data_IF_044746299805
#
_entry.id   IF_044746299805
#
_cell.length_a   1.000
_cell.length_b   1.000
_cell.length_c   1.000
_cell.angle_alpha   90.00
_cell.angle_beta   90.00
_cell.angle_gamma   90.00
#
_symmetry.space_group_name_H-M   'P 1'
#
loop_
_entity.id
_entity.type
_entity.pdbx_description
1 polymer ?
#
# COMPACT_ATOMS: atom_id res chain seq x y z
N UNK A 1 26.48 52.62 29.36
CA UNK A 1 24.98 52.57 28.76
C UNK A 1 24.75 52.41 27.16
N UNK A 2 25.84 52.95 26.15
CA UNK A 2 25.45 53.11 24.90
C UNK A 2 25.62 51.35 24.03
N UNK A 3 26.91 51.31 24.70
CA UNK A 3 27.51 49.64 23.90
C UNK A 3 26.06 49.08 24.21
N UNK A 4 25.43 48.78 24.88
CA UNK A 4 24.75 47.45 24.84
C UNK A 4 23.28 47.81 24.54
N UNK A 5 22.63 48.74 24.86
CA UNK A 5 21.66 49.46 23.94
C UNK A 5 21.88 49.41 22.28
N UNK A 6 23.40 49.43 21.73
CA UNK A 6 23.72 49.47 20.42
C UNK A 6 23.64 47.82 19.78
N UNK A 7 24.39 47.08 20.49
CA UNK A 7 24.32 45.49 20.72
C UNK A 7 23.20 44.65 20.58
N UNK A 8 21.91 45.60 21.11
CA UNK A 8 21.00 45.00 21.07
C UNK A 8 19.67 45.83 20.03
N UNK A 9 20.32 46.64 19.61
CA UNK A 9 20.28 47.34 17.87
C UNK A 9 20.25 46.00 16.60
N UNK A 10 21.46 45.96 17.04
CA UNK A 10 22.44 45.22 16.15
C UNK A 10 22.04 43.50 16.02
N UNK A 11 21.67 43.30 17.33
CA UNK A 11 20.65 41.88 17.75
C UNK A 11 19.38 41.71 17.30
N UNK A 12 18.62 42.94 16.98
CA UNK A 12 17.19 42.86 16.65
C UNK A 12 17.34 43.06 14.95
N UNK A 13 18.00 43.94 14.30
CA UNK A 13 18.73 43.94 12.96
C UNK A 13 18.76 42.51 12.40
N UNK A 14 19.99 41.95 13.33
CA UNK A 14 20.17 40.99 12.50
C UNK A 14 18.44 39.59 12.69
N UNK A 15 18.24 39.63 13.66
CA UNK A 15 16.93 38.92 13.53
C UNK A 15 15.86 39.30 11.94
N UNK A 16 16.14 40.84 12.11
CA UNK A 16 14.95 40.98 10.78
C UNK A 16 15.60 40.54 9.81
N UNK A 17 16.90 40.63 9.59
CA UNK A 17 17.21 40.40 8.16
C UNK A 17 17.62 38.67 7.79
N UNK A 18 17.59 38.09 9.31
CA UNK A 18 17.13 36.57 8.78
C UNK A 18 15.54 36.40 9.00
N UNK A 19 14.98 36.91 9.15
CA UNK A 19 13.40 36.68 8.75
C UNK A 19 13.43 37.20 7.77
N UNK A 20 13.74 38.22 7.09
CA UNK A 20 13.12 38.57 6.03
C UNK A 20 14.84 37.65 4.93
N UNK A 21 15.32 37.15 4.89
CA UNK A 21 15.98 36.20 4.30
C UNK A 21 15.05 34.88 4.27
N UNK A 22 14.84 33.93 5.63
CA UNK A 22 13.72 33.00 5.83
C UNK A 22 12.76 33.75 4.37
N UNK A 23 12.10 34.14 4.84
CA UNK A 23 10.68 35.20 4.29
C UNK A 23 10.89 34.71 2.78
N UNK A 24 12.01 35.37 1.86
CA UNK A 24 12.17 35.32 0.65
C UNK A 24 12.56 34.28 0.47
N UNK A 25 13.47 33.54 0.94
CA UNK A 25 13.97 31.92 0.65
C UNK A 25 12.42 31.24 0.10
N UNK A 26 11.58 31.40 1.05
CA UNK A 26 10.25 30.66 1.09
C UNK A 26 9.36 30.82 -0.43
N UNK A 27 9.49 32.16 -0.95
CA UNK A 27 8.76 32.52 -2.20
C UNK A 27 9.67 32.26 -3.21
N UNK A 28 10.73 31.64 -3.45
CA UNK A 28 11.32 30.93 -4.56
C UNK A 28 10.36 30.30 -4.83
N UNK A 29 10.69 30.50 -6.49
CA UNK A 29 9.51 29.53 -7.28
C UNK A 29 10.15 28.64 -7.92
N UNK A 30 9.50 27.01 -8.71
CA UNK A 30 10.13 26.66 -9.28
C UNK A 30 10.37 26.84 -10.30
N UNK A 31 11.29 26.01 -11.30
CA UNK A 31 12.03 26.77 -12.85
C UNK A 31 11.26 25.55 -13.54
N UNK A 32 10.53 24.80 -13.49
CA UNK A 32 9.49 23.64 -14.19
C UNK A 32 8.94 24.67 -15.10
N UNK A 33 8.94 24.70 -16.80
CA UNK A 33 8.19 25.18 -17.83
C UNK A 33 6.87 23.97 -17.51
N UNK A 34 6.30 22.92 -17.25
CA UNK A 34 5.31 22.41 -17.32
C UNK A 34 5.12 21.74 -16.30
N UNK A 35 3.79 20.99 -15.81
CA UNK A 35 4.25 19.93 -15.01
C UNK A 35 4.70 18.75 -14.66
N UNK A 36 5.93 19.08 -13.68
CA UNK A 36 6.72 17.99 -13.48
C UNK A 36 6.06 16.68 -12.47
N UNK A 37 6.78 15.56 -12.89
CA UNK A 37 6.49 14.71 -11.32
C UNK A 37 7.78 14.06 -11.01
N UNK A 38 7.13 14.82 -9.71
CA UNK A 38 8.34 14.62 -8.75
C UNK A 38 8.06 12.95 -8.15
N UNK A 39 9.04 11.90 -8.39
CA UNK A 39 8.76 10.54 -7.88
C UNK A 39 9.95 10.13 -6.93
N UNK A 40 9.37 9.43 -5.55
CA UNK A 40 10.84 8.98 -4.78
C UNK A 40 10.04 7.76 -4.57
N UNK A 41 10.64 7.06 -5.17
CA UNK A 41 10.34 4.95 -4.99
C UNK A 41 10.65 4.74 -3.49
N UNK A 42 11.47 5.47 -3.01
CA UNK A 42 11.80 4.85 -1.41
C UNK A 42 12.19 6.03 -0.52
N UNK A 43 12.05 5.48 0.93
CA UNK A 43 12.64 6.48 1.51
C UNK A 43 13.75 6.85 1.97
N UNK A 44 13.97 8.48 1.71
CA UNK A 44 15.41 8.84 1.22
C UNK A 44 15.85 9.96 2.26
N UNK A 45 16.97 10.40 2.43
CA UNK A 45 17.50 11.43 3.39
C UNK A 45 16.84 12.76 3.00
N UNK A 46 17.06 13.50 3.81
CA UNK A 46 16.55 15.07 3.34
C UNK A 46 17.51 15.85 2.11
N UNK A 47 18.63 15.40 2.33
CA UNK A 47 19.64 15.97 1.28
C UNK A 47 19.48 15.49 0.32
N UNK A 48 19.17 14.50 0.15
CA UNK A 48 18.95 13.48 -1.26
C UNK A 48 17.87 14.14 -2.00
N UNK A 49 16.54 14.39 -0.76
CA UNK A 49 15.42 15.31 -1.24
C UNK A 49 15.91 16.33 -2.08
N UNK A 50 16.80 16.59 -1.55
CA UNK A 50 16.96 18.35 -1.72
C UNK A 50 17.75 18.75 -3.10
N UNK A 51 18.63 17.55 -3.40
CA UNK A 51 19.06 17.01 -4.56
C UNK A 51 18.09 16.67 -5.60
N UNK A 52 17.16 15.88 -5.80
CA UNK A 52 17.05 15.29 -6.60
C UNK A 52 15.66 16.16 -6.48
N UNK A 53 14.38 17.49 -6.35
CA UNK A 53 14.09 18.32 -6.16
C UNK A 53 15.06 19.47 -6.90
N UNK A 54 16.06 19.90 -6.70
CA UNK A 54 17.12 20.90 -7.52
C UNK A 54 17.31 20.06 -9.04
N UNK A 55 17.29 19.22 -9.26
CA UNK A 55 17.60 18.05 -10.61
C UNK A 55 16.03 18.41 -11.43
N UNK A 56 15.30 18.01 -11.01
CA UNK A 56 14.12 17.77 -11.01
C UNK A 56 13.32 18.94 -11.52
N UNK A 57 13.13 20.13 -10.55
CA UNK A 57 12.33 21.22 -10.55
C UNK A 57 13.36 22.69 -10.94
N UNK A 58 14.36 22.40 -11.16
CA UNK A 58 15.71 23.50 -11.27
C UNK A 58 15.63 24.57 -10.38
N UNK A 59 15.30 24.73 -8.83
CA UNK A 59 15.76 25.71 -8.35
C UNK A 59 16.81 25.35 -7.26
N UNK A 60 17.66 26.19 -6.86
CA UNK A 60 19.04 26.47 -6.35
C UNK A 60 18.26 27.28 -5.25
N UNK A 61 18.11 26.07 -3.87
CA UNK A 61 18.00 26.49 -2.93
C UNK A 61 18.97 27.56 -1.75
N UNK A 62 18.70 28.68 -1.37
CA UNK A 62 19.18 28.84 -0.46
C UNK A 62 17.85 30.13 0.31
N UNK A 63 18.10 29.72 2.24
CA UNK A 63 18.44 28.38 2.46
C UNK A 63 17.96 27.13 2.38
N UNK A 64 18.49 26.06 2.59
CA UNK A 64 18.43 24.59 1.87
C UNK A 64 16.69 24.06 1.79
N UNK A 65 16.47 23.45 1.32
CA UNK A 65 15.07 22.79 1.09
C UNK A 65 14.87 21.68 2.29
N UNK A 66 15.74 21.22 2.82
CA UNK A 66 15.77 20.78 4.03
C UNK A 66 15.69 21.25 5.41
N UNK A 67 15.97 23.10 5.17
CA UNK A 67 15.92 23.17 6.51
C UNK A 67 14.23 23.74 6.61
N UNK A 68 13.92 23.92 5.65
CA UNK A 68 12.49 24.30 5.52
C UNK A 68 11.48 22.87 6.08
N UNK A 69 11.50 21.94 5.28
CA UNK A 69 11.33 20.85 5.55
C UNK A 69 11.15 20.51 7.11
N UNK A 70 12.69 20.45 7.54
CA UNK A 70 12.84 19.92 8.57
C UNK A 70 11.54 20.92 9.92
N UNK A 71 11.60 22.40 9.40
CA UNK A 71 10.62 23.41 10.27
C UNK A 71 9.26 22.96 9.71
N UNK A 72 8.69 22.41 9.24
CA UNK A 72 7.50 21.87 8.89
C UNK A 72 6.86 20.58 9.61
N UNK A 73 8.08 19.82 9.89
CA UNK A 73 8.11 18.49 10.66
C UNK A 73 8.11 17.23 9.47
N UNK A 74 8.70 17.63 8.40
CA UNK A 74 9.21 16.59 7.41
C UNK A 74 10.73 16.27 7.38
N UNK A 75 10.68 15.45 8.45
CA UNK A 75 12.68 14.94 8.18
C UNK A 75 12.44 13.36 7.74
N UNK A 76 11.16 12.71 7.64
CA UNK A 76 11.19 11.61 6.86
C UNK A 76 10.82 11.52 5.49
N UNK A 77 11.57 12.21 4.03
CA UNK A 77 10.64 11.68 3.00
C UNK A 77 10.56 10.50 2.55
N UNK A 78 9.23 10.33 2.38
CA UNK A 78 8.62 8.80 2.01
C UNK A 78 7.96 8.29 0.81
N UNK A 79 8.32 7.29 0.18
CA UNK A 79 7.43 7.40 -0.87
C UNK A 79 6.50 8.73 -1.53
N UNK A 80 6.77 9.21 -2.84
CA UNK A 80 5.65 10.19 -3.58
C UNK A 80 5.84 9.89 -4.30
N UNK A 81 4.38 10.20 -5.40
CA UNK A 81 4.19 10.73 -6.53
C UNK A 81 3.14 11.75 -6.87
N UNK A 82 3.77 12.61 -6.83
CA UNK A 82 3.19 14.37 -6.74
C UNK A 82 3.67 15.02 -8.19
N UNK A 83 2.35 15.52 -8.72
CA UNK A 83 2.58 16.44 -9.97
C UNK A 83 3.05 18.10 -8.75
N UNK A 84 3.87 18.34 -9.99
CA UNK A 84 4.15 19.78 -9.19
C UNK A 84 4.20 20.75 -10.23
N UNK A 85 2.93 21.62 -10.20
CA UNK A 85 2.90 22.45 -11.30
C UNK A 85 3.95 23.69 -11.48
N UNK A 86 4.28 23.90 -12.51
CA UNK A 86 4.83 25.12 -12.75
C UNK A 86 4.88 26.17 -11.96
N UNK A 87 5.61 27.16 -11.11
CA UNK A 87 5.85 28.28 -10.60
C UNK A 87 5.25 27.93 -8.91
N UNK A 88 5.61 26.96 -8.83
CA UNK A 88 5.30 26.57 -7.39
C UNK A 88 6.33 27.12 -6.24
N UNK A 89 5.83 28.07 -5.33
CA UNK A 89 6.64 28.30 -4.41
C UNK A 89 7.07 26.68 -3.37
N UNK A 90 8.71 27.09 -3.08
CA UNK A 90 9.19 26.50 -2.28
C UNK A 90 8.37 25.87 -0.57
N UNK A 91 7.83 26.85 -0.21
CA UNK A 91 6.74 26.55 1.18
C UNK A 91 5.77 26.07 0.00
N UNK A 92 5.01 26.30 -0.51
CA UNK A 92 3.96 25.26 -1.27
C UNK A 92 4.42 24.45 -1.42
N UNK A 93 5.63 23.72 -1.53
CA UNK A 93 5.98 22.49 -2.16
C UNK A 93 6.57 21.48 -0.87
N UNK A 94 6.68 21.69 -0.22
CA UNK A 94 6.80 21.60 1.17
C UNK A 94 5.86 21.16 1.97
N UNK A 95 5.18 21.75 2.23
CA UNK A 95 3.42 21.91 2.39
C UNK A 95 3.06 20.58 1.80
N UNK A 96 2.95 20.44 0.44
CA UNK A 96 2.35 19.27 -0.69
C UNK A 96 3.01 18.14 -0.43
N UNK A 97 4.15 18.02 0.23
CA UNK A 97 4.68 16.65 0.41
C UNK A 97 4.25 16.64 1.86
N UNK A 98 4.46 17.39 2.86
CA UNK A 98 4.44 16.75 4.02
C UNK A 98 2.35 16.16 4.32
N UNK A 99 1.66 17.47 3.00
CA UNK A 99 0.10 16.99 3.01
C UNK A 99 0.12 15.29 2.25
N UNK A 100 0.88 15.14 1.25
CA UNK A 100 0.70 13.71 0.36
C UNK A 100 1.04 12.40 1.42
N UNK A 101 1.70 12.76 2.56
CA UNK A 101 2.33 12.15 3.79
C UNK A 101 1.06 11.33 4.85
N UNK A 102 0.18 12.54 4.63
CA UNK A 102 -1.10 12.44 5.79
C UNK A 102 -2.30 12.30 5.17
N UNK A 103 -2.06 12.10 3.65
CA UNK A 103 -3.25 11.60 3.17
C UNK A 103 -3.29 10.70 2.60
N UNK A 104 -4.75 10.16 2.98
CA UNK A 104 -5.30 9.01 3.14
C UNK A 104 -6.60 9.05 1.80
N UNK A 105 -6.31 7.67 1.07
CA UNK A 105 -7.50 6.71 0.30
C UNK A 105 -8.22 5.64 0.91
N UNK A 106 -9.47 5.49 0.03
CA UNK A 106 -9.89 4.33 0.76
C UNK A 106 -9.82 3.81 -0.47
N UNK A 107 -9.15 1.95 -0.23
CA UNK A 107 -9.12 0.94 -0.75
C UNK A 107 -9.92 0.03 -0.22
N UNK A 108 -10.77 -0.64 -1.78
CA UNK A 108 -12.04 -1.33 -1.45
C UNK A 108 -11.73 -3.01 -1.97
N UNK A 109 -11.52 -3.79 -0.96
CA UNK A 109 -10.95 -5.20 -1.62
C UNK A 109 -12.02 -6.05 -1.84
N UNK A 110 -11.80 -6.77 -2.93
CA UNK A 110 -13.37 -7.21 -3.10
C UNK A 110 -13.04 -8.56 -2.45
N UNK A 111 -13.85 -9.75 -2.44
CA UNK A 111 -13.97 -11.41 -2.43
C UNK A 111 -13.83 -11.58 -3.84
N UNK A 112 -14.22 -11.38 -4.79
CA UNK A 112 -13.96 -11.99 -6.19
C UNK A 112 -13.23 -11.66 -6.92
N UNK A 113 -12.40 -10.89 -6.46
CA UNK A 113 -10.88 -11.17 -7.41
C UNK A 113 -9.24 -11.86 -7.43
N UNK A 114 -9.03 -12.06 -8.59
CA UNK A 114 -7.77 -12.86 -8.38
C UNK A 114 -7.00 -12.25 -8.18
N UNK A 115 -4.92 -12.52 -7.85
CA UNK A 115 -4.02 -11.90 -7.43
C UNK A 115 -3.79 -10.85 -8.25
N UNK A 116 -4.34 -10.68 -9.72
CA UNK A 116 -3.74 -9.78 -10.64
C UNK A 116 -4.72 -8.37 -10.42
N UNK A 117 -6.17 -8.62 -10.51
CA UNK A 117 -7.20 -7.85 -9.98
C UNK A 117 -6.46 -6.74 -8.37
N UNK A 118 -6.13 -7.94 -7.34
CA UNK A 118 -5.86 -7.33 -6.36
C UNK A 118 -4.81 -6.34 -6.28
N UNK A 119 -3.42 -6.64 -7.06
CA UNK A 119 -2.34 -5.84 -7.34
C UNK A 119 -2.56 -4.74 -8.27
N UNK A 120 -3.25 -4.88 -9.00
CA UNK A 120 -3.83 -3.63 -10.15
C UNK A 120 -4.45 -2.65 -9.27
N UNK A 121 -5.47 -3.26 -8.54
CA UNK A 121 -6.44 -2.71 -7.30
C UNK A 121 -5.35 -1.33 -6.42
N UNK A 122 -4.13 -1.88 -5.70
CA UNK A 122 -3.29 -1.61 -5.01
C UNK A 122 -2.58 -0.42 -5.78
N UNK A 123 -2.12 -0.67 -6.80
CA UNK A 123 -0.86 -0.14 -7.56
C UNK A 123 -1.74 1.06 -7.90
N UNK A 124 -3.31 1.30 -7.93
CA UNK A 124 -3.81 2.63 -8.10
C UNK A 124 -3.71 3.69 -7.15
N UNK A 125 -3.66 2.90 -5.68
CA UNK A 125 -3.52 3.66 -4.52
C UNK A 125 -2.51 4.38 -4.39
N UNK A 126 -1.19 3.85 -4.16
CA UNK A 126 0.12 3.77 -3.58
C UNK A 126 1.27 3.74 -5.00
N UNK A 127 2.25 4.88 -4.63
CA UNK A 127 3.21 5.60 -5.43
C UNK A 127 3.94 4.27 -5.99
N UNK A 128 3.41 2.89 -6.07
CA UNK A 128 4.18 1.63 -6.50
C UNK A 128 3.73 1.13 -7.41
N UNK A 129 4.20 0.68 -8.60
CA UNK A 129 4.23 -0.47 -9.57
C UNK A 129 3.60 -1.34 -9.27
N UNK A 130 3.06 -2.10 -10.60
CA UNK A 130 3.06 -3.57 -9.95
C UNK A 130 4.10 -4.71 -9.85
N UNK A 131 5.45 -4.21 -10.73
CA UNK A 131 5.79 -5.04 -10.24
C UNK A 131 7.03 -5.04 -8.86
N UNK A 132 6.93 -4.21 -8.36
CA UNK A 132 7.88 -3.57 -7.17
C UNK A 132 6.54 -4.43 -5.89
N UNK A 133 5.06 -4.73 -6.07
CA UNK A 133 4.56 -4.98 -5.36
C UNK A 133 3.94 -6.76 -5.61
N UNK A 134 4.58 -7.36 -7.11
CA UNK A 134 4.76 -8.46 -6.77
C UNK A 134 5.83 -8.97 -6.36
N UNK A 135 7.06 -8.27 -6.54
CA UNK A 135 8.37 -8.59 -5.36
C UNK A 135 7.97 -9.17 -4.25
N UNK A 136 6.82 -7.92 -3.58
CA UNK A 136 7.31 -8.55 -1.81
C UNK A 136 6.41 -9.43 -2.12
N UNK A 137 4.70 -9.84 -2.85
CA UNK A 137 4.50 -10.92 -2.63
C UNK A 137 4.90 -11.95 -3.41
N UNK A 138 6.10 -11.95 -3.33
CA UNK A 138 7.05 -13.58 -4.12
C UNK A 138 8.33 -13.60 -3.16
N UNK A 139 8.64 -12.36 -2.15
CA UNK A 139 9.84 -12.82 -1.26
C UNK A 139 9.64 -13.32 0.35
N UNK A 140 9.96 -14.41 -0.06
CA UNK A 140 10.37 -16.08 1.35
C UNK A 140 10.60 -15.16 2.16
N UNK A 141 11.18 -14.30 2.33
CA UNK A 141 11.50 -13.91 3.50
C UNK A 141 10.73 -12.90 4.17
N UNK A 142 9.77 -12.15 3.34
CA UNK A 142 8.64 -11.20 3.81
C UNK A 142 7.96 -12.04 4.00
N UNK A 143 7.28 -13.10 3.39
CA UNK A 143 5.73 -13.77 3.74
C UNK A 143 6.16 -14.79 5.01
N UNK A 144 7.14 -15.47 4.98
CA UNK A 144 7.67 -15.96 6.50
C UNK A 144 7.71 -15.65 7.86
N UNK A 145 7.74 -14.24 7.65
CA UNK A 145 7.44 -12.98 8.77
C UNK A 145 6.25 -12.86 8.74
N UNK A 146 5.78 -12.83 8.21
CA UNK A 146 4.26 -12.99 7.83
C UNK A 146 2.97 -14.04 8.24
N UNK A 147 3.76 -15.24 8.46
CA UNK A 147 2.74 -16.43 8.64
C UNK A 147 2.52 -17.07 7.64
N UNK A 148 2.85 -16.92 6.37
CA UNK A 148 2.17 -17.06 5.06
C UNK A 148 2.96 -17.71 4.00
N UNK A 149 3.39 -18.47 2.96
CA UNK A 149 4.18 -18.57 2.15
C UNK A 149 3.55 -17.99 0.56
N UNK A 150 4.10 -18.35 -0.63
CA UNK A 150 3.92 -18.17 -2.15
C UNK A 150 3.02 -18.69 -2.23
N UNK A 151 1.99 -19.55 -1.84
CA UNK A 151 0.84 -20.06 -2.01
C UNK A 151 -0.09 -19.64 -1.44
N UNK A 152 0.07 -19.56 -0.03
CA UNK A 152 -1.16 -18.93 1.16
C UNK A 152 -0.82 -17.55 1.32
N UNK A 153 -0.04 -16.58 1.16
CA UNK A 153 -0.17 -15.50 1.18
C UNK A 153 -1.75 -14.60 0.84
N UNK A 154 -2.34 -14.94 -0.29
CA UNK A 154 -3.46 -14.50 0.00
C UNK A 154 -4.57 -14.44 0.87
N UNK A 155 -4.64 -15.55 1.54
CA UNK A 155 -5.16 -16.01 2.98
C UNK A 155 -5.02 -14.53 4.11
N UNK A 156 -4.08 -13.64 4.12
CA UNK A 156 -3.96 -12.11 4.68
C UNK A 156 -5.00 -11.41 4.25
N UNK A 157 -5.65 -11.59 2.95
CA UNK A 157 -6.47 -10.30 2.54
C UNK A 157 -8.06 -10.48 3.07
N UNK A 158 -8.83 -9.90 3.95
CA UNK A 158 -10.01 -10.02 4.37
C UNK A 158 -10.28 -8.98 3.61
N UNK A 159 -11.76 -9.31 2.66
CA UNK A 159 -12.75 -8.16 1.50
C UNK A 159 -13.24 -7.10 2.57
N UNK A 160 -12.85 -5.95 2.55
CA UNK A 160 -13.54 -5.27 2.97
C UNK A 160 -13.15 -3.69 2.73
N UNK A 161 -13.26 -2.35 3.54
CA UNK A 161 -12.54 -1.26 2.77
C UNK A 161 -11.53 -0.76 3.96
N UNK A 162 -10.51 -0.52 3.33
CA UNK A 162 -9.62 -0.29 4.09
C UNK A 162 -8.51 1.45 4.02
N UNK A 163 -8.66 2.26 4.50
CA UNK A 163 -8.46 3.68 4.58
C UNK A 163 -6.65 3.46 5.04
N UNK A 164 -6.41 4.14 4.04
CA UNK A 164 -4.25 3.43 3.45
C UNK A 164 -3.81 5.32 2.99
N UNK A 165 -2.73 5.18 3.60
CA UNK A 165 -2.17 6.60 3.27
C UNK A 165 -1.60 6.55 1.78
N UNK A 166 -1.71 6.97 1.45
CA UNK A 166 -1.26 7.36 -0.03
C UNK A 166 0.59 7.25 -0.04
N UNK A 167 1.37 7.32 1.06
CA UNK A 167 2.73 7.14 0.95
C UNK A 167 2.65 5.68 1.61
N UNK A 168 1.83 4.76 1.69
CA UNK A 168 2.10 3.30 2.01
C UNK A 168 2.90 2.83 1.29
N UNK A 169 4.18 2.16 2.09
CA UNK A 169 4.93 1.11 0.94
C UNK A 169 4.41 -0.34 0.62
N UNK A 170 4.84 -0.85 -0.30
CA UNK A 170 3.95 -2.45 -0.18
C UNK A 170 4.15 -3.19 1.10
N UNK A 171 5.39 -3.59 1.64
CA UNK A 171 5.87 -3.72 2.79
C UNK A 171 4.71 -3.58 3.92
N UNK A 172 4.57 -2.20 3.91
CA UNK A 172 3.78 -1.93 5.18
C UNK A 172 2.05 -2.15 4.54
N UNK A 173 2.10 -2.00 4.08
CA UNK A 173 0.46 -3.15 3.14
C UNK A 173 0.26 -3.82 3.49
N UNK A 174 1.60 -5.17 3.34
CA UNK A 174 1.37 -6.45 3.49
C UNK A 174 1.44 -6.47 5.26
N UNK A 175 2.21 -6.16 5.80
CA UNK A 175 2.07 -5.93 7.82
C UNK A 175 0.96 -5.62 7.80
N UNK A 176 -0.29 -4.48 7.45
CA UNK A 176 -1.29 -4.01 7.77
C UNK A 176 -2.34 -5.23 7.47
N UNK A 177 -2.52 -5.74 6.46
CA UNK A 177 -3.19 -6.83 6.09
C UNK A 177 -3.17 -7.94 6.97
N UNK A 178 -1.91 -8.46 7.52
CA UNK A 178 -1.98 -9.16 8.12
C UNK A 178 -2.65 -9.04 9.63
N UNK A 179 -2.21 -7.65 10.27
CA UNK A 179 -2.63 -7.13 10.96
C UNK A 179 -4.64 -7.10 11.14
N UNK A 180 -5.38 -6.59 10.41
CA UNK A 180 -6.56 -7.09 10.03
C UNK A 180 -7.18 -8.54 9.65
N UNK A 181 -6.39 -9.24 9.14
CA UNK A 181 -6.26 -10.19 9.23
C UNK A 181 -6.28 -11.22 10.34
N UNK A 182 -5.22 -10.71 11.49
CA UNK A 182 -5.40 -11.21 12.96
C UNK A 182 -6.64 -10.65 13.59
N UNK A 183 -7.18 -9.22 13.37
CA UNK A 183 -8.37 -8.75 14.10
C UNK A 183 -9.68 -9.41 13.61
N UNK A 184 -9.68 -9.90 12.80
CA UNK A 184 -10.73 -10.85 11.62
C UNK A 184 -11.00 -11.99 12.84
N UNK A 185 -9.36 -12.44 12.69
CA UNK A 185 -9.89 -14.29 13.91
C UNK A 185 -9.62 -14.07 14.85
N UNK A 186 -11.41 -13.80 15.95
CA UNK A 186 -11.53 -13.52 16.93
C UNK A 186 -11.06 -14.80 17.03
N UNK A 187 -11.19 -14.97 19.14
CA UNK A 187 -10.67 -16.17 19.79
C UNK A 187 -12.18 -17.06 19.71
N UNK A 188 -13.58 -16.25 19.21
CA UNK A 188 -14.49 -17.17 19.67
C UNK A 188 -14.97 -17.62 17.62
N UNK A 189 -14.26 -16.80 16.50
CA UNK A 189 -14.01 -17.85 15.63
C UNK A 189 -13.28 -19.07 15.36
N UNK A 190 -12.24 -18.76 15.91
CA UNK A 190 -11.11 -19.46 16.36
C UNK A 190 -11.54 -20.86 16.96
N UNK A 191 -12.28 -20.76 18.32
CA UNK A 191 -13.14 -21.82 18.89
C UNK A 191 -14.03 -22.84 17.94
N UNK A 192 -14.73 -21.85 17.79
CA UNK A 192 -16.00 -22.56 16.49
C UNK A 192 -15.10 -23.28 15.17
N UNK A 193 -13.93 -22.94 14.75
CA UNK A 193 -13.28 -23.50 13.80
C UNK A 193 -12.75 -25.01 14.72
N UNK A 194 -12.08 -24.83 16.06
CA UNK A 194 -11.40 -25.86 16.62
C UNK A 194 -12.78 -26.88 16.74
N UNK A 195 -13.82 -26.70 16.60
CA UNK A 195 -14.93 -27.74 17.18
C UNK A 195 -15.09 -28.52 16.49
N UNK A 196 -14.90 -27.73 15.09
CA UNK A 196 -15.08 -28.57 13.52
C UNK A 196 -14.17 -29.13 13.00
N UNK A 197 -12.28 -28.80 13.53
CA UNK A 197 -11.31 -29.58 13.27
C UNK A 197 -11.08 -29.20 11.94
N UNK A 198 -11.14 -27.77 11.63
CA UNK A 198 -11.52 -27.14 10.48
C UNK A 198 -9.91 -25.96 11.12
N UNK A 199 -8.68 -25.77 9.94
CA UNK A 199 -7.73 -25.01 9.89
C UNK A 199 -8.27 -23.55 9.67
N UNK A 200 -7.87 -22.59 10.10
CA UNK A 200 -8.02 -21.03 9.36
C UNK A 200 -7.84 -21.04 8.08
N UNK A 201 -6.84 -21.92 7.37
CA UNK A 201 -6.31 -21.73 5.78
C UNK A 201 -7.27 -22.16 5.10
N UNK A 202 -7.78 -24.12 5.61
CA UNK A 202 -9.10 -24.38 5.14
C UNK A 202 -10.25 -23.54 5.16
N UNK A 203 -10.30 -22.80 6.02
CA UNK A 203 -11.99 -22.50 6.34
C UNK A 203 -11.56 -20.95 4.82
N UNK A 204 -10.76 -20.72 4.90
CA UNK A 204 -10.40 -19.35 3.87
C UNK A 204 -10.77 -20.05 2.60
N UNK A 205 -9.83 -20.91 2.53
CA UNK A 205 -9.77 -21.75 1.00
C UNK A 205 -11.41 -22.21 0.42
N UNK A 206 -11.98 -22.74 1.81
CA UNK A 206 -13.59 -23.17 0.84
C UNK A 206 -14.50 -22.27 1.34
N UNK A 207 -14.46 -20.78 1.85
CA UNK A 207 -14.99 -19.29 1.59
C UNK A 207 -14.63 -18.95 -0.07
N UNK A 208 -13.15 -19.13 -0.51
CA UNK A 208 -12.94 -18.56 -1.57
C UNK A 208 -13.82 -19.19 -2.71
N UNK A 209 -13.83 -20.54 -2.65
CA UNK A 209 -14.51 -21.48 -3.56
C UNK A 209 -16.13 -21.16 -3.66
N UNK A 210 -16.59 -21.31 -2.58
CA UNK A 210 -17.85 -20.91 -2.74
C UNK A 210 -18.59 -19.95 -2.90
N UNK A 211 -17.57 -18.73 -2.57
CA UNK A 211 -18.05 -17.12 -2.97
C UNK A 211 -17.97 -17.14 -4.51
N UNK A 212 -17.01 -17.97 -5.18
CA UNK A 212 -17.27 -18.53 -6.62
C UNK A 212 -18.45 -18.98 -7.40
N UNK A 213 -18.33 -19.88 -7.12
CA UNK A 213 -19.51 -21.00 -6.82
C UNK A 213 -20.79 -20.38 -7.12
N UNK A 214 -21.72 -19.17 -5.97
CA UNK A 214 -22.76 -18.47 -5.97
C UNK A 214 -22.56 -17.06 -5.69
N UNK A 215 -23.26 -16.60 -6.48
CA UNK A 215 -23.56 -14.62 -5.75
C UNK A 215 -24.15 -14.38 -4.25
N UNK A 216 -25.24 -16.13 -4.58
CA UNK A 216 -26.33 -15.60 -3.39
C UNK A 216 -25.67 -15.99 -2.03
N UNK A 217 -25.75 -15.50 -0.97
CA UNK A 217 -25.11 -15.43 0.38
C UNK A 217 -26.02 -16.69 0.97
N UNK A 218 -27.76 -16.41 1.30
CA UNK A 218 -27.94 -17.79 1.87
C UNK A 218 -28.11 -19.13 1.06
N UNK A 219 -27.19 -19.17 0.04
CA UNK A 219 -26.45 -20.42 -0.77
C UNK A 219 -25.31 -20.88 0.01
N UNK A 220 -24.44 -19.90 0.63
CA UNK A 220 -22.56 -19.90 1.00
C UNK A 220 -23.02 -21.62 2.08
N UNK A 221 -24.00 -21.66 3.64
CA UNK A 221 -24.02 -22.59 4.19
C UNK A 221 -24.14 -24.01 3.50
N UNK A 222 -24.88 -24.23 2.49
CA UNK A 222 -25.24 -25.22 1.88
C UNK A 222 -23.81 -25.80 1.15
N UNK A 223 -23.31 -24.66 0.18
CA UNK A 223 -22.49 -25.25 -0.78
C UNK A 223 -20.64 -25.70 0.54
N UNK A 224 -20.89 -24.73 0.88
CA UNK A 224 -19.67 -24.77 2.03
C UNK A 224 -19.90 -26.51 2.89
N UNK A 225 -20.88 -26.54 3.20
CA UNK A 225 -21.50 -27.87 3.79
C UNK A 225 -20.66 -28.94 2.82
N UNK A 226 -20.97 -29.15 1.61
CA UNK A 226 -21.05 -30.10 0.67
C UNK A 226 -19.56 -30.28 0.56
N UNK A 227 -18.49 -29.21 0.34
CA UNK A 227 -17.11 -29.42 0.23
C UNK A 227 -16.50 -29.74 1.37
N UNK A 228 -17.22 -29.22 2.54
CA UNK A 228 -16.21 -30.40 4.03
C UNK A 228 -16.94 -31.14 3.84
N UNK A 229 -17.91 -32.26 3.40
CA UNK A 229 -18.53 -33.30 3.73
C UNK A 229 -17.82 -34.21 2.43
N UNK A 230 -17.40 -33.60 1.31
CA UNK A 230 -16.06 -34.29 0.43
C UNK A 230 -14.93 -34.24 1.18
N UNK A 231 -14.15 -33.28 1.64
CA UNK A 231 -12.84 -33.47 2.24
C UNK A 231 -13.14 -34.18 3.46
N UNK A 232 -13.70 -34.74 4.07
CA UNK A 232 -14.48 -35.31 5.16
C UNK A 232 -13.87 -36.78 4.83
N UNK A 233 -14.99 -36.82 3.51
CA UNK A 233 -14.95 -38.40 2.98
C UNK A 233 -13.85 -38.85 2.13
N UNK A 234 -12.95 -37.87 2.07
CA UNK A 234 -11.93 -37.67 1.08
C UNK A 234 -11.94 -38.05 -0.57
N UNK A 235 -13.12 -36.97 -0.77
CA UNK A 235 -13.56 -37.02 -1.83
C UNK A 235 -13.21 -35.75 -2.63
N UNK A 236 -12.87 -35.87 -4.08
CA UNK A 236 -11.95 -34.78 -4.83
C UNK A 236 -13.17 -33.56 -4.84
N UNK A 237 -12.92 -32.22 -4.52
CA UNK A 237 -13.79 -30.94 -4.29
C UNK A 237 -14.32 -31.00 -5.75
N UNK A 238 -14.14 -31.01 -7.04
CA UNK A 238 -14.44 -30.77 -8.36
C UNK A 238 -15.13 -29.53 -8.03
N UNK A 239 -14.36 -28.43 -7.83
CA UNK A 239 -14.75 -27.33 -7.88
C UNK A 239 -14.28 -26.26 -9.63
N UNK A 240 -15.49 -26.32 -10.21
CA UNK A 240 -14.96 -25.33 -11.27
C UNK A 240 -13.82 -24.04 -10.76
N UNK A 241 -14.54 -22.78 -10.21
CA UNK A 241 -13.34 -22.15 -9.39
C UNK A 241 -12.01 -22.16 -9.41
N UNK A 242 -11.61 -23.34 -9.01
CA UNK A 242 -10.51 -23.90 -8.68
C UNK A 242 -9.75 -24.04 -10.30
N UNK A 243 -10.31 -24.71 -10.87
CA UNK A 243 -9.62 -25.03 -12.45
C UNK A 243 -9.50 -23.59 -13.16
N UNK A 244 -10.66 -22.23 -12.37
CA UNK A 244 -10.52 -21.04 -13.52
C UNK A 244 -9.13 -20.42 -12.93
N UNK A 245 -9.08 -20.84 -11.82
CA UNK A 245 -7.58 -19.79 -10.40
C UNK A 245 -6.57 -20.48 -11.21
N UNK A 246 -6.67 -22.44 -11.43
CA UNK A 246 -5.69 -22.81 -11.97
C UNK A 246 -5.16 -22.16 -13.76
N UNK A 247 -5.83 -22.08 -14.72
CA UNK A 247 -5.93 -21.42 -15.62
C UNK A 247 -5.49 -20.19 -15.82
N UNK A 248 -5.79 -19.11 -14.54
CA UNK A 248 -5.44 -17.71 -14.78
C UNK A 248 -6.32 -16.83 -15.28
N UNK A 249 -7.60 -17.77 -15.94
CA UNK A 249 -8.32 -16.55 -17.19
C UNK A 249 -9.68 -17.22 -16.63
N UNK A 250 -10.08 -15.87 -16.47
CA UNK A 250 -12.11 -16.31 -16.10
C UNK A 250 -12.79 -16.36 -17.70
N UNK A 251 -13.88 -17.16 -17.11
CA UNK A 251 -14.62 -17.75 -18.24
C UNK A 251 -15.27 -18.86 -17.67
N UNK A 252 -16.04 -19.64 -18.90
CA UNK A 252 -16.52 -21.09 -18.50
C UNK A 252 -15.69 -22.51 -18.38
N UNK A 253 -15.72 -23.32 -17.83
CA UNK A 253 -14.28 -24.39 -17.68
C UNK A 253 -15.09 -25.86 -18.92
N UNK A 254 -13.67 -25.98 -20.08
CA UNK A 254 -14.24 -26.53 -20.89
C UNK A 254 -13.97 -28.13 -20.50
N UNK A 255 -13.94 -29.42 -20.85
CA UNK A 255 -13.37 -30.51 -20.92
C UNK A 255 -11.80 -30.53 -20.74
N UNK A 256 -11.09 -29.69 -21.48
CA UNK A 256 -9.30 -30.00 -21.61
C UNK A 256 -8.87 -29.49 -20.54
N UNK A 257 -9.79 -28.31 -19.99
CA UNK A 257 -9.62 -27.57 -18.78
C UNK A 257 -9.27 -28.41 -17.47
N UNK A 258 -9.98 -29.22 -17.26
CA UNK A 258 -9.86 -30.14 -16.26
C UNK A 258 -8.97 -31.37 -16.21
N UNK A 259 -7.98 -31.50 -17.35
CA UNK A 259 -6.68 -32.15 -17.57
C UNK A 259 -5.32 -31.36 -17.13
N UNK A 260 -5.65 -29.81 -16.85
CA UNK A 260 -4.56 -28.61 -16.38
C UNK A 260 -3.85 -29.55 -15.02
N UNK A 261 -2.76 -29.19 -15.52
CA UNK A 261 -1.64 -30.29 -14.36
C UNK A 261 -1.71 -28.93 -13.39
N UNK A 262 -2.17 -28.77 -12.63
CA UNK A 262 -2.08 -27.69 -11.10
C UNK A 262 -1.97 -28.43 -10.03
N UNK A 263 -2.01 -28.09 -8.30
CA UNK A 263 -1.84 -28.01 -7.54
C UNK A 263 -3.15 -27.52 -7.37
N UNK A 264 -3.48 -26.62 -7.84
CA UNK A 264 -5.21 -25.96 -7.39
C UNK A 264 -6.14 -26.85 -8.63
N UNK A 265 -6.02 -27.99 -9.37
CA UNK A 265 -6.71 -29.00 -9.94
C UNK A 265 -7.49 -30.01 -8.67
N UNK A 266 -8.67 -29.23 -8.57
CA UNK A 266 -9.52 -30.60 -7.63
C UNK A 266 -10.31 -31.64 -8.46
N UNK A 267 -10.44 -31.51 -9.59
CA UNK A 267 -10.89 -32.60 -10.42
C UNK A 267 -10.26 -34.52 -10.29
#
# INVERSE_FOLDING_TARGET
>A
MGRFKMGLLLMGFLLILCCGFIFFGQNLKTNNSKDTVLNIKKSISIDSLEILVEKQLGISFYPGFGQICHWIGYDQPSPIYLVVKPKTSVWNLAKLLLKYQSETSNWVLRSSWYNKELVVSIAAKIPYDEKIIHGVLSDSIVLASLGVNRQTWPVLFIPNTYNLKKSTTPLDWLKRMKIESDKFWTKNREQTLLRKGISKLDAVIIASIVTKESNKIGEFGKIASVYLMRLKRKMPLQADPTIVFARGSAGRVLSADLKINSAYNTY
#
